data_IF_810125470250
#
_entry.id   IF_810125470250
#
_cell.length_a   1.000
_cell.length_b   1.000
_cell.length_c   1.000
_cell.angle_alpha   90.00
_cell.angle_beta   90.00
_cell.angle_gamma   90.00
#
_symmetry.space_group_name_H-M   'P 1'
#
loop_
_entity.id
_entity.type
_entity.pdbx_description
1 polymer ?
#
# COMPACT_ATOMS: atom_id res chain seq x y z
N UNK A 1 13.45 12.65 18.82
CA UNK A 1 13.39 12.65 20.49
C UNK A 1 12.00 13.15 20.56
N UNK A 2 10.56 12.79 20.88
CA UNK A 2 9.27 13.56 20.76
C UNK A 2 9.07 14.33 22.41
N UNK A 3 8.68 15.26 22.52
CA UNK A 3 8.40 15.80 24.02
C UNK A 3 7.31 15.28 24.27
N UNK A 4 6.91 14.55 25.30
CA UNK A 4 6.31 13.91 25.97
C UNK A 4 5.24 15.62 26.40
N UNK A 5 5.07 16.37 26.54
CA UNK A 5 4.77 17.64 27.17
C UNK A 5 3.72 18.10 25.79
N UNK A 6 4.25 17.78 24.36
CA UNK A 6 3.44 18.01 23.51
C UNK A 6 2.68 17.06 22.67
N UNK A 7 2.48 15.64 22.88
CA UNK A 7 1.37 14.68 22.92
C UNK A 7 0.61 14.32 23.54
N UNK A 8 -0.98 14.46 22.81
CA UNK A 8 -2.64 14.40 23.02
C UNK A 8 -2.66 12.63 23.41
N UNK A 9 -3.06 12.64 24.54
CA UNK A 9 -4.10 10.78 24.33
C UNK A 9 -4.55 10.94 22.74
N UNK A 10 -4.19 10.06 22.00
CA UNK A 10 -4.74 9.41 21.00
C UNK A 10 -3.75 9.64 20.15
N UNK A 11 -2.53 10.24 20.31
CA UNK A 11 -1.71 10.26 19.22
C UNK A 11 -0.94 9.21 19.23
N UNK A 12 -0.85 8.66 17.38
CA UNK A 12 -0.25 7.70 16.74
C UNK A 12 1.33 7.97 17.16
N UNK A 13 2.20 6.83 18.01
CA UNK A 13 3.17 6.90 17.79
C UNK A 13 4.40 5.72 17.61
N UNK A 14 5.41 5.79 17.21
CA UNK A 14 6.04 4.87 16.39
C UNK A 14 7.43 4.77 17.15
N UNK A 15 7.53 3.79 17.97
CA UNK A 15 8.76 2.93 19.04
C UNK A 15 9.88 2.89 17.98
N UNK A 16 11.27 3.76 17.95
CA UNK A 16 12.23 3.68 17.04
C UNK A 16 13.04 2.51 17.39
N UNK A 17 13.17 1.65 18.43
CA UNK A 17 13.65 0.40 18.55
C UNK A 17 13.42 -0.75 17.84
N UNK A 18 12.25 -0.93 18.08
CA UNK A 18 11.16 -2.30 17.71
C UNK A 18 9.92 -1.95 16.38
N UNK A 19 10.26 -0.93 15.84
CA UNK A 19 9.37 -0.48 15.21
C UNK A 19 7.66 -0.61 14.90
N UNK A 20 7.25 -0.70 16.50
CA UNK A 20 5.64 -1.20 16.91
C UNK A 20 4.96 0.35 16.98
N UNK A 21 3.94 0.68 16.55
CA UNK A 21 2.84 1.53 16.40
C UNK A 21 1.60 1.42 17.42
N UNK A 22 1.62 2.29 17.94
CA UNK A 22 0.45 2.41 19.14
C UNK A 22 0.01 3.68 19.19
N UNK A 23 -0.64 3.87 20.11
CA UNK A 23 -1.27 5.59 20.62
C UNK A 23 -0.93 6.00 21.79
N UNK A 24 -0.50 6.93 22.10
CA UNK A 24 -0.35 7.72 23.24
C UNK A 24 -1.22 7.88 24.41
N UNK A 25 -1.05 7.05 25.65
CA UNK A 25 -1.80 7.34 26.37
C UNK A 25 -1.16 8.14 27.94
N UNK A 26 -0.44 8.44 27.89
CA UNK A 26 0.09 9.39 28.56
C UNK A 26 1.66 9.19 29.09
N UNK A 27 1.57 9.73 30.52
CA UNK A 27 3.05 10.04 30.88
C UNK A 27 2.95 8.80 32.53
N UNK A 28 4.21 8.22 32.27
CA UNK A 28 3.85 7.20 33.71
C UNK A 28 4.72 7.97 34.56
N UNK A 29 4.37 7.82 36.25
CA UNK A 29 5.36 8.55 37.24
C UNK A 29 7.10 8.78 36.90
N UNK A 30 7.45 7.71 36.79
CA UNK A 30 8.86 7.02 36.32
C UNK A 30 9.48 8.23 34.98
N UNK A 31 8.32 8.84 34.43
CA UNK A 31 8.80 9.85 33.35
C UNK A 31 8.87 8.89 32.19
N UNK A 32 8.30 7.69 31.83
CA UNK A 32 8.03 7.31 30.85
C UNK A 32 6.79 7.19 29.86
N UNK A 33 6.98 7.48 28.54
CA UNK A 33 5.55 7.40 28.11
C UNK A 33 4.74 6.02 27.73
N UNK A 34 3.40 5.97 27.54
CA UNK A 34 2.83 4.93 27.56
C UNK A 34 2.33 5.02 26.00
N UNK A 35 2.40 3.53 25.63
CA UNK A 35 2.19 4.07 24.28
C UNK A 35 1.10 2.43 24.56
N UNK A 36 -0.16 2.60 24.01
CA UNK A 36 -0.97 1.76 23.19
C UNK A 36 -1.38 0.99 22.53
N UNK A 37 -0.82 -0.63 22.18
CA UNK A 37 -0.41 -0.72 20.96
C UNK A 37 -1.04 -2.63 21.23
N UNK A 38 -2.46 -2.08 20.59
CA UNK A 38 -3.48 -3.21 21.14
C UNK A 38 -3.74 -3.28 22.39
N UNK A 39 -4.05 -4.94 22.92
CA UNK A 39 -4.24 -4.53 24.06
C UNK A 39 -3.72 -4.54 25.27
N UNK A 40 -2.40 -4.31 24.80
CA UNK A 40 -0.85 -4.52 25.36
C UNK A 40 -0.48 -2.77 25.74
N UNK A 41 0.45 -1.91 27.22
CA UNK A 41 0.33 -1.04 27.22
C UNK A 41 1.91 -1.19 27.46
N UNK A 42 2.89 -0.18 26.77
CA UNK A 42 4.34 -0.16 26.63
C UNK A 42 4.59 0.88 27.39
N UNK A 43 5.90 0.80 27.93
CA UNK A 43 6.80 1.92 28.58
C UNK A 43 7.26 2.28 28.14
N UNK A 44 7.74 3.33 27.01
CA UNK A 44 9.24 3.89 26.35
C UNK A 44 9.25 4.93 26.54
N UNK A 45 10.88 5.26 26.62
CA UNK A 45 11.50 6.36 26.71
C UNK A 45 11.01 7.51 25.77
N UNK A 46 10.95 8.39 25.85
CA UNK A 46 10.42 9.68 24.81
C UNK A 46 11.72 10.00 24.14
N UNK A 47 12.83 9.53 24.20
CA UNK A 47 13.69 9.89 23.40
C UNK A 47 13.92 8.31 21.84
N UNK A 48 13.20 7.17 22.42
CA UNK A 48 13.06 6.14 21.70
C UNK A 48 11.19 6.12 20.90
N UNK A 49 10.40 7.19 20.72
CA UNK A 49 9.44 7.73 20.03
C UNK A 49 9.74 8.48 18.59
N UNK A 50 8.76 8.79 18.52
CA UNK A 50 8.71 9.56 16.80
C UNK A 50 7.03 9.20 16.86
N UNK A 51 6.73 10.73 16.46
CA UNK A 51 4.80 10.92 15.78
C UNK A 51 5.25 10.06 14.61
N UNK A 52 3.87 9.21 14.65
CA UNK A 52 3.57 8.56 13.28
C UNK A 52 2.40 9.14 12.60
N UNK A 53 2.76 9.65 12.03
CA UNK A 53 1.55 10.25 10.85
C UNK A 53 1.74 9.23 9.75
N UNK A 54 1.27 8.41 9.14
CA UNK A 54 0.74 7.76 8.30
C UNK A 54 1.36 9.07 6.91
N UNK A 55 2.49 9.16 5.73
CA UNK A 55 2.71 9.91 5.32
C UNK A 55 1.23 9.73 4.12
N UNK A 56 0.27 10.69 4.12
CA UNK A 56 -0.42 11.43 2.63
C UNK A 56 1.15 11.44 1.82
N UNK A 57 0.62 10.49 0.73
CA UNK A 57 1.47 11.29 -0.42
C UNK A 57 1.05 12.55 -0.87
N UNK A 58 2.51 13.68 -0.91
CA UNK A 58 1.82 15.10 -1.28
C UNK A 58 1.27 15.06 -2.46
N UNK A 59 0.20 15.02 -2.97
CA UNK A 59 -0.56 15.70 -4.14
C UNK A 59 0.51 16.39 -4.94
N UNK A 60 1.28 15.79 -5.65
CA UNK A 60 2.35 16.39 -7.31
C UNK A 60 1.15 16.80 -7.90
N UNK A 61 0.91 17.80 -8.25
CA UNK A 61 0.68 18.68 -8.89
C UNK A 61 1.93 19.52 -9.62
N UNK A 62 2.74 19.35 -10.74
CA UNK A 62 2.97 19.64 -11.61
C UNK A 62 4.76 20.43 -11.36
N UNK A 63 5.63 19.59 -11.48
CA UNK A 63 7.08 20.20 -11.53
C UNK A 63 7.89 20.72 -10.65
N UNK A 64 9.18 20.64 -10.87
CA UNK A 64 10.55 20.90 -10.02
C UNK A 64 11.33 19.75 -9.13
N UNK A 65 12.63 20.19 -9.23
CA UNK A 65 13.47 19.07 -9.24
C UNK A 65 13.88 18.57 -7.61
N UNK A 66 14.63 17.51 -7.53
CA UNK A 66 15.59 17.14 -6.74
C UNK A 66 14.72 17.04 -5.24
N UNK A 67 14.43 15.55 -4.24
CA UNK A 67 15.16 14.95 -3.25
C UNK A 67 14.57 13.77 -3.42
N UNK A 68 16.01 13.36 -3.11
CA UNK A 68 16.63 12.17 -3.12
C UNK A 68 16.37 11.46 -1.46
N UNK A 69 15.22 10.55 -1.35
CA UNK A 69 15.68 9.97 0.32
C UNK A 69 14.61 7.71 -0.01
N UNK A 70 15.98 7.11 -0.53
CA UNK A 70 15.86 6.47 -0.15
C UNK A 70 14.28 5.22 0.36
N UNK A 71 13.69 5.46 -0.76
CA UNK A 71 12.87 4.01 -0.64
C UNK A 71 13.73 2.82 -1.45
N UNK A 72 14.35 2.13 -0.92
CA UNK A 72 15.36 0.99 -1.01
C UNK A 72 15.32 0.44 -2.39
N UNK A 73 16.93 1.22 -2.93
CA UNK A 73 17.19 0.46 -4.33
C UNK A 73 17.05 -0.92 -4.33
N UNK A 74 15.90 -1.61 -4.81
CA UNK A 74 15.95 -2.27 -6.12
C UNK A 74 16.13 -1.73 -6.76
N UNK A 75 17.16 -0.95 -7.23
CA UNK A 75 17.49 -0.90 -8.99
C UNK A 75 17.85 -2.13 -9.48
N UNK A 76 17.07 -3.47 -9.42
CA UNK A 76 17.09 -4.20 -10.43
C UNK A 76 16.15 -3.17 -11.15
N UNK A 77 16.76 -3.03 -12.04
CA UNK A 77 15.26 -3.21 -13.34
C UNK A 77 14.31 -4.31 -13.32
N UNK A 78 13.67 -4.32 -12.17
CA UNK A 78 12.31 -5.21 -11.42
C UNK A 78 11.16 -5.13 -13.27
N UNK A 79 11.62 -6.51 -13.56
CA UNK A 79 11.17 -7.10 -14.83
C UNK A 79 9.79 -6.70 -14.93
N UNK A 80 8.99 -6.21 -15.14
CA UNK A 80 7.13 -6.03 -15.19
C UNK A 80 7.01 -7.42 -15.17
N UNK A 81 6.67 -8.25 -14.63
CA UNK A 81 6.03 -9.48 -15.48
C UNK A 81 4.97 -9.42 -16.43
N UNK A 82 4.74 -10.63 -16.86
CA UNK A 82 3.66 -10.71 -17.69
C UNK A 82 2.41 -10.97 -17.32
N UNK A 83 2.45 -11.14 -15.88
CA UNK A 83 1.33 -11.33 -14.85
C UNK A 83 0.92 -10.71 -14.03
N UNK A 84 0.27 -10.41 -13.47
CA UNK A 84 -0.48 -9.86 -11.23
C UNK A 84 -1.33 -10.65 -11.13
N UNK A 85 -1.11 -10.90 -10.13
CA UNK A 85 -2.30 -11.82 -8.78
C UNK A 85 -2.46 -11.08 -7.87
N UNK A 86 -3.88 -10.56 -7.62
CA UNK A 86 -4.24 -9.24 -6.86
C UNK A 86 -4.97 -10.14 -5.63
N UNK A 87 -4.80 -11.61 -5.34
CA UNK A 87 -5.46 -12.06 -4.03
C UNK A 87 -4.53 -11.24 -3.03
N UNK A 88 -5.31 -11.07 -1.84
CA UNK A 88 -4.82 -10.85 -0.66
C UNK A 88 -3.05 -11.00 -0.35
N UNK A 89 -3.75 -12.72 0.00
CA UNK A 89 -2.44 -13.32 -0.01
C UNK A 89 -1.16 -13.40 -0.33
N UNK A 90 -1.20 -13.10 -1.68
CA UNK A 90 -0.30 -12.78 -2.66
C UNK A 90 0.72 -11.82 -2.44
N UNK A 91 -1.11 -10.78 -2.08
CA UNK A 91 0.32 -8.93 -2.02
C UNK A 91 0.40 -8.66 -0.89
N UNK A 92 -0.13 -8.82 0.20
CA UNK A 92 0.25 -8.77 1.76
C UNK A 92 -0.23 -9.98 2.70
N UNK A 93 0.27 -10.83 3.02
CA UNK A 93 0.08 -12.14 4.02
C UNK A 93 -0.50 -11.80 5.10
N UNK A 94 0.41 -10.48 5.90
CA UNK A 94 0.02 -9.86 7.14
C UNK A 94 -1.40 -8.82 6.98
N UNK A 95 -2.15 -8.86 5.93
CA UNK A 95 -3.00 -8.21 6.13
C UNK A 95 -4.62 -8.77 5.97
N UNK A 96 -4.62 -10.29 6.03
CA UNK A 96 -5.24 -11.62 6.09
C UNK A 96 -6.37 -10.89 6.65
N UNK A 97 -6.75 -10.21 7.91
CA UNK A 97 -7.23 -9.73 8.93
C UNK A 97 -7.53 -8.50 9.10
N UNK A 98 -7.26 -7.77 7.82
CA UNK A 98 -7.57 -6.03 7.81
C UNK A 98 -9.13 -5.81 7.60
N UNK A 99 -9.62 -5.02 7.50
CA UNK A 99 -11.06 -4.73 7.42
C UNK A 99 -11.31 -4.74 6.05
N UNK A 100 -12.28 -5.16 5.08
CA UNK A 100 -12.10 -5.95 3.79
C UNK A 100 -12.09 -4.81 2.80
N UNK A 101 -12.75 -3.44 3.51
CA UNK A 101 -12.43 -2.20 2.33
C UNK A 101 -10.73 -1.66 2.01
N UNK A 102 -10.06 -1.98 3.46
CA UNK A 102 -8.93 -1.66 3.37
C UNK A 102 -8.00 -2.92 2.33
N UNK A 103 -8.38 -4.46 2.24
CA UNK A 103 -7.84 -4.68 1.58
C UNK A 103 -8.35 -4.61 0.02
N UNK A 104 -9.78 -4.57 -0.86
CA UNK A 104 -9.94 -3.92 -2.13
C UNK A 104 -9.15 -2.68 -2.35
N UNK A 105 -9.00 -1.78 -1.46
CA UNK A 105 -8.14 -0.57 -1.77
C UNK A 105 -6.57 -0.90 -2.04
N UNK A 106 -6.29 -2.03 -1.81
CA UNK A 106 -4.93 -2.66 -1.86
C UNK A 106 -4.60 -3.32 -3.09
N UNK A 107 -5.47 -3.94 -3.58
CA UNK A 107 -5.55 -4.77 -4.61
C UNK A 107 -5.97 -4.26 -5.73
N UNK A 108 -6.86 -2.87 -5.75
CA UNK A 108 -7.01 -1.97 -6.51
C UNK A 108 -6.10 -0.60 -6.86
N UNK A 109 -5.10 -0.40 -5.73
CA UNK A 109 -3.86 -0.10 -6.10
C UNK A 109 -2.75 -0.64 -6.95
N UNK A 110 -2.27 -1.90 -6.30
CA UNK A 110 -1.37 -2.76 -6.87
C UNK A 110 -1.99 -3.22 -8.44
N UNK A 111 -3.55 -3.05 -8.81
CA UNK A 111 -3.82 -3.46 -10.44
C UNK A 111 -3.09 -1.86 -10.89
N UNK A 112 -2.98 -0.60 -10.25
CA UNK A 112 -2.69 0.14 -10.70
C UNK A 112 -1.34 1.04 -11.43
N UNK A 113 -0.57 0.46 -10.42
CA UNK A 113 0.98 0.61 -10.27
C UNK A 113 1.53 -0.38 -11.60
N UNK A 114 0.83 -1.65 -11.44
CA UNK A 114 1.07 -2.60 -12.39
C UNK A 114 0.66 -2.32 -14.06
N UNK A 115 -0.38 -1.64 -14.05
CA UNK A 115 -0.48 -1.19 -15.53
C UNK A 115 0.33 -0.32 -16.16
N UNK A 116 0.64 1.14 -15.16
CA UNK A 116 1.13 1.79 -15.79
C UNK A 116 2.95 1.32 -16.01
N UNK A 117 3.10 0.63 -15.06
CA UNK A 117 4.71 -0.18 -15.09
C UNK A 117 4.79 -1.42 -16.43
N UNK A 118 3.66 -1.88 -16.92
CA UNK A 118 3.38 -2.71 -17.83
C UNK A 118 3.50 -2.02 -19.19
N UNK A 119 2.39 -0.62 -19.27
CA UNK A 119 2.74 0.33 -20.23
C UNK A 119 3.95 0.91 -20.51
N UNK A 120 4.96 1.66 -19.00
CA UNK A 120 5.93 1.96 -19.40
C UNK A 120 7.36 1.02 -19.94
N UNK A 121 6.87 0.02 -19.53
CA UNK A 121 7.54 -1.26 -19.85
C UNK A 121 7.50 -1.94 -21.58
N UNK A 122 6.22 -1.19 -22.48
CA UNK A 122 6.04 -1.27 -23.70
C UNK A 122 5.49 -2.71 -23.79
N UNK A 123 4.97 -3.40 -22.69
CA UNK A 123 4.44 -5.10 -22.76
C UNK A 123 3.20 -4.92 -23.54
N UNK A 124 3.28 -5.95 -24.73
CA UNK A 124 2.30 -5.86 -25.77
C UNK A 124 0.89 -6.04 -24.98
N UNK A 125 1.19 -7.14 -24.48
CA UNK A 125 0.18 -8.35 -23.37
C UNK A 125 0.11 -8.44 -21.93
N UNK A 126 -0.75 -8.50 -21.03
CA UNK A 126 -0.47 -8.64 -19.53
C UNK A 126 -1.96 -8.98 -18.88
N UNK A 127 -1.52 -10.06 -18.46
CA UNK A 127 -2.80 -11.05 -17.10
C UNK A 127 -3.10 -9.76 -15.72
N UNK A 128 -4.58 -10.19 -15.59
CA UNK A 128 -4.57 -9.37 -14.37
C UNK A 128 -5.59 -10.99 -13.45
N UNK A 129 -4.87 -11.76 -12.75
CA UNK A 129 -5.32 -12.56 -12.09
C UNK A 129 -6.13 -12.14 -10.95
N UNK A 130 -7.78 -11.58 -10.68
CA UNK A 130 -8.48 -11.41 -9.69
C UNK A 130 -9.13 -11.81 -8.88
N UNK A 131 -9.49 -13.56 -9.62
CA UNK A 131 -10.21 -14.23 -9.12
C UNK A 131 -11.74 -14.84 -9.40
N UNK A 132 -12.23 -15.93 -8.89
CA UNK A 132 -13.69 -15.77 -9.67
C UNK A 132 -14.59 -15.13 -8.46
N UNK A 133 -14.46 -15.99 -7.32
CA UNK A 133 -14.86 -14.96 -6.38
C UNK A 133 -16.57 -14.59 -6.52
N UNK A 134 -16.85 -13.38 -5.74
CA UNK A 134 -18.09 -12.32 -6.25
C UNK A 134 -17.99 -12.05 -7.29
N UNK A 135 -16.92 -11.79 -8.17
CA UNK A 135 -16.79 -10.66 -9.13
C UNK A 135 -16.41 -8.77 -8.81
N UNK A 136 -16.62 -8.55 -7.85
CA UNK A 136 -16.28 -7.36 -7.45
C UNK A 136 -14.81 -6.51 -8.21
N UNK A 137 -13.87 -7.44 -7.96
CA UNK A 137 -12.27 -7.34 -8.40
C UNK A 137 -12.89 -7.03 -9.74
N UNK A 138 -13.19 -8.24 -10.33
CA UNK A 138 -13.46 -8.10 -11.67
C UNK A 138 -13.86 -6.97 -12.59
N UNK A 139 -15.32 -6.43 -11.84
CA UNK A 139 -15.67 -5.34 -12.11
C UNK A 139 -15.03 -3.95 -12.47
N UNK A 140 -14.57 -3.68 -10.84
CA UNK A 140 -13.27 -2.99 -10.39
C UNK A 140 -12.67 -2.43 -12.10
N UNK A 141 -11.99 -4.07 -12.01
CA UNK A 141 -10.98 -4.36 -13.35
C UNK A 141 -11.14 -3.70 -14.40
N UNK A 142 -11.87 -4.13 -14.87
CA UNK A 142 -13.05 -4.00 -16.04
C UNK A 142 -13.32 -2.55 -16.62
N UNK A 143 -13.81 -1.75 -15.35
CA UNK A 143 -14.12 -0.57 -15.36
C UNK A 143 -12.73 0.33 -15.74
N UNK A 144 -11.92 -0.08 -15.08
CA UNK A 144 -10.69 1.06 -15.40
C UNK A 144 -9.77 0.55 -16.56
N UNK A 145 -10.06 -0.52 -16.86
CA UNK A 145 -9.35 -0.88 -18.33
C UNK A 145 -10.31 -0.50 -19.62
N UNK A 146 -11.80 0.26 -19.27
CA UNK A 146 -12.18 0.44 -20.38
C UNK A 146 -12.17 2.18 -20.32
N UNK A 147 -11.14 2.64 -19.31
CA UNK A 147 -11.12 4.29 -19.38
C UNK A 147 -9.57 4.39 -19.43
N UNK A 148 -8.73 3.49 -19.40
CA UNK A 148 -6.97 3.41 -19.73
C UNK A 148 -6.92 3.27 -21.32
N UNK A 149 -6.65 5.03 -21.90
CA UNK A 149 -6.37 4.77 -23.44
C UNK A 149 -5.34 3.66 -24.01
N UNK A 150 -4.05 3.40 -23.56
CA UNK A 150 -3.14 2.05 -23.67
C UNK A 150 -3.99 1.43 -24.32
N UNK A 151 -5.34 1.20 -23.65
CA UNK A 151 -5.47 -0.75 -24.10
C UNK A 151 -6.35 -0.51 -25.24
N UNK A 152 -6.25 -1.76 -25.74
CA UNK A 152 -6.54 -1.81 -26.94
C UNK A 152 -7.72 -2.82 -26.83
N UNK A 153 -7.78 -3.79 -26.21
CA UNK A 153 -8.51 -5.25 -26.03
C UNK A 153 -8.33 -5.71 -24.95
N UNK A 154 -9.36 -6.43 -24.04
CA UNK A 154 -9.32 -7.30 -22.98
C UNK A 154 -10.37 -8.19 -23.24
N UNK A 155 -9.75 -9.40 -22.59
CA UNK A 155 -10.87 -10.80 -22.54
C UNK A 155 -10.97 -11.93 -21.16
N UNK A 156 -11.59 -12.29 -20.58
CA UNK A 156 -12.02 -12.71 -19.88
C UNK A 156 -11.20 -14.13 -20.06
N UNK A 157 -10.23 -14.64 -18.71
CA UNK A 157 -9.74 -16.27 -19.02
C UNK A 157 -9.99 -16.84 -17.71
N UNK A 158 -9.81 -18.06 -17.93
CA UNK A 158 -9.75 -18.95 -16.31
C UNK A 158 -11.48 -19.11 -16.28
N UNK A 159 -12.32 -19.16 -17.10
CA UNK A 159 -14.00 -18.81 -16.71
C UNK A 159 -14.11 -17.56 -16.02
N UNK A 160 -13.53 -16.17 -15.99
CA UNK A 160 -13.71 -15.16 -15.40
C UNK A 160 -12.87 -14.87 -13.91
N UNK A 161 -11.66 -15.83 -14.18
CA UNK A 161 -11.06 -15.27 -12.93
C UNK A 161 -9.83 -15.29 -12.95
N UNK A 162 -9.62 -14.73 -14.40
CA UNK A 162 -8.37 -14.01 -15.21
C UNK A 162 -8.80 -12.60 -15.65
N UNK A 163 -7.96 -11.68 -16.47
CA UNK A 163 -8.48 -10.67 -17.58
C UNK A 163 -7.07 -10.65 -18.50
N UNK A 164 -7.08 -11.17 -19.71
CA UNK A 164 -6.18 -10.78 -20.56
C UNK A 164 -6.03 -9.29 -21.44
N UNK A 165 -5.27 -8.52 -21.03
CA UNK A 165 -5.23 -7.26 -21.25
C UNK A 165 -4.50 -7.27 -22.72
N UNK A 166 -4.65 -6.60 -23.83
CA UNK A 166 -3.57 -6.41 -24.98
C UNK A 166 -3.60 -4.71 -24.98
N UNK A 167 -2.35 -4.03 -25.15
CA UNK A 167 -2.14 -2.78 -25.51
C UNK A 167 -1.76 -2.72 -26.53
N UNK A 168 -1.78 -0.94 -27.13
CA UNK A 168 -1.30 -0.43 -28.18
C UNK A 168 -0.33 0.44 -28.28
N UNK A 169 0.87 0.90 -28.82
CA UNK A 169 2.05 1.99 -28.70
C UNK A 169 2.42 2.43 -29.79
#
# INVERSE_FOLDING_TARGET
MVDPKNLWVGDELRVKSSGRIGTFEGVAGNGKVRVKSGPKIYLVASTNLELYTPLEDPVTDLGIEDIDLEHKKNNSTEKVGDAIDLHTEKLSPELSNALPERIIDLQISSFDIYIEAAIKAKKHIVTIIHGKGTGVLKSIVHQRLKTEEKVFSFRELNDGGATEVVFYF
#
